data_IF_776739957966
#
_entry.id   IF_776739957966
#
_cell.length_a   1.000
_cell.length_b   1.000
_cell.length_c   1.000
_cell.angle_alpha   90.00
_cell.angle_beta   90.00
_cell.angle_gamma   90.00
#
_symmetry.space_group_name_H-M   'P 1'
#
loop_
_entity.id
_entity.type
_entity.pdbx_description
1 polymer ?
#
# COMPACT_ATOMS: atom_id res chain seq x y z
N UNK A 1 -3.67 -28.66 26.60
CA UNK A 1 -2.45 -28.05 27.02
C UNK A 1 -1.43 -27.29 25.94
N UNK A 2 -2.21 -25.80 25.76
CA UNK A 2 -1.51 -24.33 25.24
C UNK A 2 0.00 -24.33 25.87
N UNK A 3 0.95 -24.19 25.36
CA UNK A 3 2.06 -22.91 25.53
C UNK A 3 2.20 -21.99 24.57
N UNK A 4 1.33 -20.83 25.60
CA UNK A 4 1.73 -19.52 25.34
C UNK A 4 3.43 -18.57 25.32
N UNK A 5 4.14 -18.90 23.87
CA UNK A 5 5.46 -17.92 24.86
C UNK A 5 5.14 -16.43 24.03
N UNK A 6 4.78 -15.34 25.01
CA UNK A 6 4.72 -14.45 24.37
C UNK A 6 6.44 -14.00 24.97
N UNK A 7 7.10 -13.73 23.84
CA UNK A 7 8.28 -12.39 24.32
C UNK A 7 8.04 -11.07 24.52
N UNK A 8 8.23 -10.41 25.93
CA UNK A 8 7.99 -9.25 26.05
C UNK A 8 9.43 -8.31 25.91
N UNK A 9 9.33 -7.40 25.54
CA UNK A 9 10.52 -5.99 24.94
C UNK A 9 10.03 -5.25 26.04
N UNK A 10 11.02 -4.75 26.98
CA UNK A 10 10.77 -3.85 27.85
C UNK A 10 11.58 -2.36 27.57
N UNK A 11 11.03 -1.68 26.94
CA UNK A 11 11.67 -0.59 26.67
C UNK A 11 12.20 0.45 27.97
N UNK A 12 13.29 0.91 28.13
CA UNK A 12 13.70 1.35 29.86
C UNK A 12 13.67 2.89 28.87
N UNK A 13 12.78 4.02 29.73
CA UNK A 13 13.45 5.51 29.70
C UNK A 13 13.30 5.59 30.89
N UNK A 14 14.79 6.67 30.90
CA UNK A 14 15.79 7.02 32.21
C UNK A 14 14.67 8.37 32.97
N UNK A 15 14.07 8.23 33.87
CA UNK A 15 13.46 9.72 34.48
C UNK A 15 14.51 10.35 35.24
N UNK A 16 13.89 12.11 34.47
CA UNK A 16 14.77 13.11 35.58
C UNK A 16 13.54 13.72 35.71
N UNK A 17 13.50 14.02 36.93
CA UNK A 17 12.36 14.48 37.31
C UNK A 17 12.50 16.39 38.04
N UNK A 18 11.27 16.91 38.38
CA UNK A 18 11.04 17.19 39.52
C UNK A 18 11.36 19.18 38.79
N UNK A 19 9.94 20.04 38.91
CA UNK A 19 9.17 20.18 39.93
C UNK A 19 8.38 21.44 39.14
N UNK A 20 7.04 21.55 39.61
CA UNK A 20 6.38 22.70 39.45
C UNK A 20 4.95 22.55 39.23
N UNK A 21 4.23 23.19 40.74
CA UNK A 21 3.22 24.00 40.97
C UNK A 21 1.75 23.31 39.99
N UNK A 22 0.69 23.46 41.14
CA UNK A 22 -1.09 23.04 40.80
C UNK A 22 -1.07 25.00 40.75
N UNK A 23 -2.67 24.14 40.23
CA UNK A 23 -3.77 24.75 40.24
C UNK A 23 -5.20 24.80 39.87
N UNK A 24 -5.83 24.19 40.23
CA UNK A 24 -7.59 24.09 40.25
C UNK A 24 -8.09 25.22 39.06
N UNK A 25 -8.79 25.08 37.97
CA UNK A 25 -10.02 25.79 38.45
C UNK A 25 -10.88 25.06 37.16
N UNK A 26 -12.45 24.74 37.80
CA UNK A 26 -13.00 24.23 37.05
C UNK A 26 -14.54 24.84 36.70
N UNK A 27 -14.88 25.49 34.94
CA UNK A 27 -15.76 25.34 35.10
C UNK A 27 -16.72 24.74 33.54
N UNK A 28 -17.90 23.82 33.58
CA UNK A 28 -18.71 23.61 32.73
C UNK A 28 -19.25 24.79 31.49
N UNK A 29 -19.69 24.72 30.07
CA UNK A 29 -20.74 25.06 29.58
C UNK A 29 -20.22 24.08 28.25
N UNK A 30 -21.63 23.33 27.81
CA UNK A 30 -21.40 23.04 26.87
C UNK A 30 -22.02 23.53 25.47
N UNK A 31 -21.60 24.01 24.62
CA UNK A 31 -22.32 24.23 23.21
C UNK A 31 -21.70 23.00 21.97
N UNK A 32 -22.88 22.93 21.41
CA UNK A 32 -22.74 22.24 20.01
C UNK A 32 -22.36 23.34 19.20
N UNK A 33 -21.76 22.96 18.01
CA UNK A 33 -21.92 23.58 16.41
C UNK A 33 -20.54 23.28 15.93
N UNK A 34 -20.96 22.46 14.56
CA UNK A 34 -19.53 22.52 13.47
C UNK A 34 -18.86 23.11 12.85
N UNK A 35 -17.85 22.47 12.63
CA UNK A 35 -16.79 23.44 12.12
C UNK A 35 -16.56 23.34 10.43
N UNK A 36 -17.27 24.15 9.86
CA UNK A 36 -17.41 24.30 8.71
C UNK A 36 -15.68 24.86 8.24
N UNK A 37 -15.30 24.30 6.86
CA UNK A 37 -13.69 24.66 6.56
C UNK A 37 -13.48 25.57 6.69
N UNK A 38 -11.72 24.63 7.40
CA UNK A 38 -10.98 25.81 7.82
C UNK A 38 -10.08 26.49 6.34
N UNK A 39 -10.38 27.59 6.84
CA UNK A 39 -9.34 28.08 5.63
C UNK A 39 -7.74 28.32 5.71
N UNK A 40 -6.82 28.03 4.83
CA UNK A 40 -5.76 28.16 4.65
C UNK A 40 -4.90 28.76 5.63
N UNK A 41 -3.90 28.80 6.45
CA UNK A 41 -3.42 29.79 7.08
C UNK A 41 -2.10 29.71 6.77
N UNK A 42 -1.84 29.00 5.76
CA UNK A 42 -0.24 29.11 5.01
C UNK A 42 -0.44 29.49 3.51
N UNK A 43 0.47 30.01 2.98
CA UNK A 43 1.32 30.07 1.47
C UNK A 43 2.71 29.51 1.39
N UNK A 44 2.74 28.04 0.92
CA UNK A 44 4.29 27.33 1.15
C UNK A 44 4.59 27.41 2.22
N UNK A 45 5.87 27.80 3.10
CA UNK A 45 6.09 27.54 4.24
C UNK A 45 6.05 28.53 5.26
N UNK A 46 5.09 29.94 4.67
CA UNK A 46 4.75 30.98 5.45
C UNK A 46 3.03 31.27 6.07
N UNK A 47 3.21 31.52 7.15
CA UNK A 47 2.18 32.06 8.21
C UNK A 47 1.63 33.00 7.32
N UNK A 48 0.68 33.10 7.20
CA UNK A 48 -0.27 34.55 6.92
C UNK A 48 -1.21 35.48 8.00
N UNK A 49 -0.86 36.57 7.49
CA UNK A 49 -1.16 37.72 8.37
C UNK A 49 -2.59 37.55 8.05
N UNK A 50 -3.07 38.65 8.73
CA UNK A 50 -4.98 39.21 8.15
C UNK A 50 -4.71 40.50 7.56
N UNK A 51 -3.73 40.54 6.54
CA UNK A 51 -4.16 41.51 5.80
C UNK A 51 -3.62 40.61 4.46
N UNK A 52 -3.02 39.86 4.76
CA UNK A 52 -2.30 38.89 3.59
C UNK A 52 -3.99 37.82 3.35
N UNK A 53 -4.42 37.78 4.23
CA UNK A 53 -5.38 37.02 4.06
C UNK A 53 -7.06 37.80 3.16
N UNK A 54 -6.70 38.80 3.57
CA UNK A 54 -7.97 39.61 3.05
C UNK A 54 -7.68 39.72 1.51
N UNK A 55 -6.38 40.37 1.41
CA UNK A 55 -5.76 40.69 -0.01
C UNK A 55 -6.21 39.26 -0.92
N UNK A 56 -6.01 37.99 -0.13
CA UNK A 56 -6.30 36.79 -0.78
C UNK A 56 -8.16 36.91 -1.13
N UNK A 57 -8.72 36.80 -0.65
CA UNK A 57 -10.27 36.98 -0.66
C UNK A 57 -10.42 37.94 -1.68
N UNK A 58 -10.05 39.06 -1.60
CA UNK A 58 -10.49 40.01 -2.44
C UNK A 58 -9.80 39.76 -4.28
N UNK A 59 -8.69 39.17 -4.37
CA UNK A 59 -8.36 38.63 -5.56
C UNK A 59 -9.09 37.56 -5.83
N UNK A 60 -9.27 36.32 -4.88
CA UNK A 60 -10.47 35.61 -5.35
C UNK A 60 -12.19 35.68 -6.10
N UNK A 61 -12.70 36.92 -5.55
CA UNK A 61 -13.48 37.54 -6.17
C UNK A 61 -13.49 38.10 -6.79
N UNK A 62 -12.39 38.76 -7.38
CA UNK A 62 -11.82 39.49 -8.86
C UNK A 62 -12.05 38.21 -9.98
N UNK A 63 -10.97 37.60 -9.47
CA UNK A 63 -10.51 35.98 -10.37
C UNK A 63 -12.34 35.43 -10.60
N UNK A 64 -13.08 35.45 -9.52
CA UNK A 64 -14.15 34.54 -10.01
C UNK A 64 -15.31 35.66 -10.72
N UNK A 65 -14.98 36.70 -10.30
CA UNK A 65 -15.93 37.80 -11.95
C UNK A 65 -15.28 37.62 -12.95
N UNK A 66 -14.26 37.34 -13.20
CA UNK A 66 -13.77 37.62 -14.56
C UNK A 66 -13.94 36.22 -15.23
N UNK A 67 -13.72 35.27 -14.50
CA UNK A 67 -14.34 33.92 -14.99
C UNK A 67 -15.87 33.81 -15.28
N UNK A 68 -16.40 34.52 -14.70
CA UNK A 68 -17.75 34.86 -15.23
C UNK A 68 -18.46 35.50 -16.42
N UNK A 69 -17.79 36.38 -16.76
CA UNK A 69 -17.49 37.30 -17.99
C UNK A 69 -16.63 36.57 -19.55
N UNK A 70 -16.13 35.71 -19.33
CA UNK A 70 -15.29 35.30 -20.22
C UNK A 70 -16.07 33.64 -20.52
N UNK A 71 -17.10 33.50 -21.54
CA UNK A 71 -17.59 32.44 -21.75
C UNK A 71 -16.76 31.83 -22.88
N UNK A 72 -15.77 31.50 -22.92
CA UNK A 72 -14.53 30.95 -23.61
C UNK A 72 -15.20 29.56 -23.71
N UNK A 73 -15.52 29.32 -24.99
CA UNK A 73 -15.69 27.54 -25.56
C UNK A 73 -14.50 26.44 -24.68
N UNK A 74 -14.85 25.44 -24.79
CA UNK A 74 -14.04 24.58 -24.33
C UNK A 74 -13.00 24.22 -25.21
N UNK A 75 -11.50 25.04 -24.79
CA UNK A 75 -10.89 24.59 -25.30
C UNK A 75 -10.40 22.65 -24.99
N UNK A 76 -9.92 21.86 -25.57
CA UNK A 76 -9.56 20.39 -25.20
C UNK A 76 -8.36 20.56 -24.21
N UNK A 77 -9.01 20.12 -22.99
CA UNK A 77 -7.86 19.29 -21.71
C UNK A 77 -7.34 18.08 -23.05
N UNK A 78 -6.18 18.19 -22.92
CA UNK A 78 -5.27 17.21 -24.10
C UNK A 78 -5.69 16.17 -22.91
N UNK A 79 -6.16 15.43 -23.43
CA UNK A 79 -7.06 13.78 -23.38
C UNK A 79 -5.29 12.84 -23.45
N UNK A 80 -5.29 12.56 -22.23
CA UNK A 80 -4.12 11.92 -22.06
C UNK A 80 -4.93 10.43 -23.02
N UNK A 81 -3.79 9.57 -23.82
CA UNK A 81 -4.47 8.69 -23.99
C UNK A 81 -5.01 7.52 -23.24
N UNK A 82 -6.44 7.84 -23.43
CA UNK A 82 -7.58 6.92 -22.06
C UNK A 82 -6.75 4.89 -22.58
N UNK A 83 -5.93 4.38 -21.67
CA UNK A 83 -5.91 3.22 -22.28
C UNK A 83 -6.57 2.47 -22.06
N UNK A 84 -7.54 2.33 -23.14
CA UNK A 84 -8.27 1.53 -24.09
C UNK A 84 -8.02 0.00 -23.93
N UNK A 85 -8.37 -0.46 -22.68
CA UNK A 85 -7.73 -2.12 -22.92
C UNK A 85 -9.00 -2.81 -23.79
N UNK A 86 -8.35 -3.39 -24.65
CA UNK A 86 -9.84 -3.99 -25.64
C UNK A 86 -10.17 -5.09 -24.54
N UNK A 87 -9.63 -5.88 -23.72
CA UNK A 87 -9.99 -7.09 -23.29
C UNK A 87 -9.28 -6.43 -21.52
N UNK A 88 -9.65 -7.22 -20.36
CA UNK A 88 -9.53 -7.22 -18.98
C UNK A 88 -8.23 -7.05 -18.80
N UNK A 89 -7.28 -7.06 -17.83
CA UNK A 89 -6.03 -7.13 -17.47
C UNK A 89 -6.14 -7.79 -16.33
N UNK A 90 -4.74 -8.99 -16.38
CA UNK A 90 -4.20 -9.02 -15.05
C UNK A 90 -3.28 -8.64 -13.74
N UNK A 91 -4.49 -8.39 -12.66
CA UNK A 91 -4.16 -6.74 -11.93
C UNK A 91 -3.47 -7.83 -10.55
N UNK A 92 -2.42 -7.66 -10.03
CA UNK A 92 -1.92 -8.44 -9.07
C UNK A 92 -1.59 -7.29 -7.98
N UNK A 93 -2.65 -6.93 -6.93
CA UNK A 93 -2.26 -6.18 -5.74
C UNK A 93 -1.56 -6.88 -4.59
N UNK A 94 -0.45 -6.44 -4.17
CA UNK A 94 0.37 -6.66 -3.07
C UNK A 94 0.30 -5.68 -2.11
N UNK A 95 0.26 -6.18 -0.75
CA UNK A 95 0.14 -5.41 0.47
C UNK A 95 0.07 -5.65 1.32
N UNK A 96 0.76 -4.98 2.66
CA UNK A 96 0.51 -5.47 3.97
C UNK A 96 -0.49 -5.80 4.70
N UNK A 97 -1.45 -4.72 4.17
CA UNK A 97 -3.08 -4.65 4.62
C UNK A 97 -3.95 -5.17 3.86
N UNK A 98 -4.87 -5.86 3.99
CA UNK A 98 -6.21 -6.12 3.13
C UNK A 98 -7.68 -6.22 3.85
N UNK A 99 -8.33 -5.05 4.13
CA UNK A 99 -9.70 -5.53 4.43
C UNK A 99 -10.71 -6.24 3.73
N UNK A 100 -11.27 -6.67 4.51
CA UNK A 100 -11.88 -6.69 6.22
C UNK A 100 -10.75 -7.20 6.99
N UNK A 101 -9.63 -8.29 6.62
CA UNK A 101 -9.01 -9.04 7.60
C UNK A 101 -7.67 -8.61 8.09
N UNK A 102 -6.86 -7.54 7.34
CA UNK A 102 -5.70 -7.17 8.40
C UNK A 102 -6.01 -5.83 7.88
N UNK A 103 -5.84 -4.56 8.86
CA UNK A 103 -6.24 -3.33 8.61
C UNK A 103 -5.84 -2.20 9.61
N UNK A 104 -5.17 -1.49 9.72
CA UNK A 104 -4.45 -0.39 10.71
C UNK A 104 -5.07 0.88 10.29
N UNK A 105 -4.51 1.32 8.76
CA UNK A 105 -5.04 2.52 8.72
C UNK A 105 -5.71 2.65 7.06
N UNK A 106 -5.44 3.66 6.66
CA UNK A 106 -5.76 3.55 5.28
C UNK A 106 -5.61 2.52 4.12
N UNK A 107 -4.45 2.48 4.23
CA UNK A 107 -4.03 1.23 2.91
C UNK A 107 -4.75 -0.01 2.98
N UNK A 108 -5.70 -0.52 4.29
CA UNK A 108 -6.30 -1.78 4.05
C UNK A 108 -7.57 -1.81 3.40
N UNK A 109 -7.98 -0.32 3.68
CA UNK A 109 -9.64 0.08 2.88
C UNK A 109 -9.21 0.16 1.40
N UNK A 110 -8.18 0.62 0.91
CA UNK A 110 -7.52 0.67 -0.44
C UNK A 110 -7.85 -0.70 -1.11
N UNK A 111 -6.58 -1.71 -0.71
CA UNK A 111 -6.72 -3.06 -1.07
C UNK A 111 -8.06 -3.65 -1.00
N UNK A 112 -9.11 -3.00 0.23
CA UNK A 112 -10.08 -3.66 0.35
C UNK A 112 -11.16 -3.37 -0.71
N UNK A 113 -11.47 -2.04 -1.22
CA UNK A 113 -12.01 -1.71 -2.31
C UNK A 113 -11.85 -1.54 -3.73
N UNK A 114 -10.68 -1.08 -3.76
CA UNK A 114 -10.09 -0.51 -5.50
C UNK A 114 -10.06 -1.82 -6.43
N UNK A 115 -9.27 -2.81 -5.47
CA UNK A 115 -9.46 -4.37 -5.98
C UNK A 115 -10.71 -4.71 -6.88
N UNK A 116 -11.66 -4.25 -5.97
CA UNK A 116 -13.41 -4.52 -6.22
C UNK A 116 -13.83 -3.90 -7.22
N UNK A 117 -13.42 -3.02 -7.28
CA UNK A 117 -14.09 -1.35 -8.09
C UNK A 117 -13.38 -2.40 -9.34
N UNK A 118 -11.99 -2.12 -9.40
CA UNK A 118 -11.16 -2.68 -11.17
C UNK A 118 -11.84 -4.11 -11.73
N UNK A 119 -12.12 -5.39 -10.38
CA UNK A 119 -12.85 -6.54 -11.09
C UNK A 119 -14.05 -6.00 -11.54
N UNK A 120 -14.87 -5.10 -11.02
CA UNK A 120 -16.30 -4.78 -11.72
C UNK A 120 -16.37 -3.96 -13.36
N UNK A 121 -14.86 -3.57 -13.41
CA UNK A 121 -14.87 -3.12 -14.74
C UNK A 121 -14.15 -4.43 -15.66
N UNK A 122 -14.27 -5.41 -15.14
CA UNK A 122 -13.82 -6.77 -15.71
C UNK A 122 -12.43 -7.00 -16.33
N UNK A 123 -11.79 -6.68 -15.20
CA UNK A 123 -10.37 -6.72 -14.98
C UNK A 123 -9.92 -8.45 -13.98
N UNK A 124 -8.97 -9.28 -14.43
CA UNK A 124 -9.03 -10.21 -13.66
C UNK A 124 -7.93 -9.39 -12.43
N UNK A 125 -8.75 -9.51 -10.77
CA UNK A 125 -8.12 -9.23 -10.20
C UNK A 125 -7.64 -10.05 -9.29
N UNK A 126 -6.45 -10.32 -8.37
CA UNK A 126 -6.08 -10.57 -7.41
C UNK A 126 -5.28 -9.67 -6.16
N UNK A 127 -5.53 -9.88 -4.98
CA UNK A 127 -4.67 -9.07 -3.89
C UNK A 127 -3.91 -10.49 -3.05
N UNK A 128 -2.56 -9.69 -2.80
CA UNK A 128 -1.73 -10.50 -2.20
C UNK A 128 -1.15 -9.67 -1.50
N UNK A 129 -1.39 -10.89 0.17
CA UNK A 129 -1.22 -9.99 2.06
C UNK A 129 -0.96 -11.33 2.68
N UNK A 130 0.24 -10.93 3.79
CA UNK A 130 0.55 -11.90 4.80
C UNK A 130 -0.91 -12.61 5.65
N UNK A 131 -1.70 -13.36 5.89
CA UNK A 131 -2.21 -14.30 6.78
C UNK A 131 -1.46 -14.04 8.52
N UNK A 132 -2.32 -12.46 8.96
CA UNK A 132 -1.71 -12.58 9.99
C UNK A 132 -2.79 -13.01 11.50
N UNK A 133 -3.70 -13.98 10.67
CA UNK A 133 -4.69 -14.59 11.65
C UNK A 133 -5.34 -15.83 10.63
N UNK A 134 -5.83 -16.50 11.67
CA UNK A 134 -6.72 -17.95 10.73
C UNK A 134 -8.25 -16.97 10.48
N UNK A 135 -8.38 -16.73 9.18
CA UNK A 135 -9.61 -16.28 8.74
C UNK A 135 -10.09 -17.13 8.25
N UNK A 136 -11.52 -17.35 9.08
CA UNK A 136 -12.68 -18.37 8.82
C UNK A 136 -13.25 -18.54 7.53
N UNK A 137 -13.15 -17.34 6.31
CA UNK A 137 -13.46 -17.05 5.02
C UNK A 137 -12.30 -17.48 3.95
N UNK A 138 -11.22 -17.96 4.07
CA UNK A 138 -9.98 -18.33 3.71
C UNK A 138 -10.11 -19.99 3.87
N UNK A 139 -9.62 -20.84 3.03
CA UNK A 139 -9.45 -22.37 2.77
C UNK A 139 -7.78 -22.02 2.69
N UNK A 140 -7.46 -23.34 2.51
CA UNK A 140 -6.05 -23.81 2.19
C UNK A 140 -6.12 -24.05 0.49
N UNK A 141 -4.82 -23.75 -0.21
CA UNK A 141 -5.07 -23.86 -1.25
C UNK A 141 -4.43 -25.47 -1.52
N UNK A 142 -3.55 -25.92 -0.37
CA UNK A 142 -2.60 -26.66 -0.01
C UNK A 142 -1.26 -26.85 -1.42
N UNK A 143 -1.13 -25.54 -1.87
CA UNK A 143 -0.42 -25.15 -2.87
C UNK A 143 0.88 -24.68 -1.74
N UNK A 144 2.74 -25.45 -2.36
CA UNK A 144 3.37 -24.55 -1.23
C UNK A 144 4.44 -24.18 -2.62
N UNK A 145 4.80 -22.77 -1.77
CA UNK A 145 6.04 -21.98 -2.55
C UNK A 145 7.43 -22.53 -1.42
N UNK A 146 8.85 -22.50 -2.34
CA UNK A 146 9.83 -22.32 -1.15
C UNK A 146 10.21 -21.20 -1.92
N UNK A 147 10.65 -20.24 -0.63
CA UNK A 147 11.68 -19.02 -0.46
C UNK A 147 12.54 -19.48 0.53
N UNK A 148 13.95 -18.76 -0.55
CA UNK A 148 14.91 -18.64 0.07
C UNK A 148 14.83 -16.88 0.59
N UNK A 149 15.42 -17.43 1.85
CA UNK A 149 16.00 -16.08 2.35
C UNK A 149 17.37 -16.06 3.28
N UNK A 150 18.23 -15.01 2.98
CA UNK A 150 19.52 -15.67 3.40
C UNK A 150 20.07 -16.80 2.69
N UNK A 151 20.40 -17.57 4.10
CA UNK A 151 21.18 -19.00 3.55
C UNK A 151 19.67 -19.96 4.22
N UNK A 152 18.58 -19.79 4.13
CA UNK A 152 17.55 -20.27 5.03
C UNK A 152 16.44 -20.45 3.33
N UNK A 153 15.69 -21.71 3.42
CA UNK A 153 14.64 -22.10 2.58
C UNK A 153 13.81 -22.56 3.21
N UNK A 154 12.32 -21.73 3.20
CA UNK A 154 11.43 -21.41 3.92
C UNK A 154 10.49 -21.75 3.42
N UNK A 155 9.46 -22.62 3.59
CA UNK A 155 7.77 -23.14 3.07
C UNK A 155 7.12 -22.18 3.53
N UNK A 156 6.35 -21.70 2.05
CA UNK A 156 5.14 -21.05 2.41
C UNK A 156 4.08 -21.72 2.00
N UNK A 157 2.77 -21.25 2.72
CA UNK A 157 1.66 -21.99 2.40
C UNK A 157 0.49 -20.91 1.71
N UNK A 158 -0.43 -21.01 0.85
CA UNK A 158 -1.24 -20.00 -0.22
C UNK A 158 -2.78 -20.26 0.78
N UNK A 159 -3.04 -19.19 1.37
CA UNK A 159 -4.50 -19.47 1.46
C UNK A 159 -5.60 -18.35 0.70
N UNK A 160 -6.48 -19.17 -0.04
CA UNK A 160 -7.40 -18.10 -0.86
C UNK A 160 -8.86 -17.93 -0.39
N UNK A 161 -9.73 -17.19 -0.98
CA UNK A 161 -10.93 -16.54 -0.82
C UNK A 161 -11.19 -15.85 -1.58
N UNK A 162 -12.43 -15.74 -2.41
CA UNK A 162 -13.00 -15.44 -3.36
C UNK A 162 -13.86 -14.33 -3.19
N UNK A 163 -14.08 -13.42 -3.47
CA UNK A 163 -14.91 -12.78 -2.66
C UNK A 163 -14.80 -11.21 -3.86
N UNK A 164 -16.12 -10.55 -4.03
CA UNK A 164 -16.75 -9.10 -4.87
C UNK A 164 -15.65 -9.25 -6.25
N UNK A 165 -15.89 -10.85 -7.05
CA UNK A 165 -14.70 -10.33 -7.85
C UNK A 165 -13.47 -10.73 -7.41
N UNK A 166 -12.79 -10.60 -6.79
CA UNK A 166 -11.65 -10.29 -6.24
C UNK A 166 -10.59 -11.91 -6.25
N UNK A 167 -9.59 -12.47 -6.60
CA UNK A 167 -9.16 -13.48 -5.72
C UNK A 167 -8.33 -13.13 -4.62
N UNK A 168 -8.29 -13.34 -3.52
CA UNK A 168 -8.02 -12.70 -2.10
C UNK A 168 -6.89 -14.03 -1.78
N UNK A 169 -5.66 -13.47 -1.80
CA UNK A 169 -4.58 -14.33 -1.63
C UNK A 169 -3.93 -14.39 -0.09
N UNK A 170 -3.69 -15.02 0.87
CA UNK A 170 -3.17 -14.86 1.82
C UNK A 170 -1.89 -15.72 2.25
N UNK A 171 -0.75 -14.92 2.59
CA UNK A 171 0.78 -16.57 2.67
C UNK A 171 0.52 -15.94 3.79
N UNK A 172 0.69 -17.38 4.66
CA UNK A 172 1.29 -18.08 5.66
C UNK A 172 2.05 -17.08 6.96
N UNK A 173 3.35 -16.65 6.04
CA UNK A 173 4.35 -15.83 6.83
C UNK A 173 4.50 -14.65 6.21
N UNK A 174 4.01 -13.35 6.87
CA UNK A 174 4.71 -12.05 6.39
C UNK A 174 5.88 -11.72 6.32
N UNK A 175 7.05 -12.76 6.39
CA UNK A 175 8.11 -11.90 6.17
C UNK A 175 8.72 -12.31 4.50
N UNK A 176 7.92 -12.89 4.29
CA UNK A 176 7.92 -13.42 2.40
C UNK A 176 7.23 -13.15 1.72
N UNK A 177 6.16 -11.87 2.11
CA UNK A 177 5.17 -11.07 1.61
C UNK A 177 5.81 -10.82 -0.56
N UNK A 178 6.91 -10.41 -0.41
CA UNK A 178 7.28 -9.85 -2.04
C UNK A 178 7.85 -11.40 -2.90
N UNK A 179 8.48 -12.00 -2.43
CA UNK A 179 8.75 -13.20 -2.51
C UNK A 179 7.33 -14.55 -3.76
N UNK A 180 6.64 -14.46 -2.59
CA UNK A 180 5.67 -15.19 -2.46
C UNK A 180 4.68 -14.95 -3.57
N UNK A 181 4.06 -13.35 -3.77
CA UNK A 181 3.88 -12.31 -4.21
C UNK A 181 4.31 -12.58 -6.01
N UNK A 182 5.25 -12.76 -6.03
CA UNK A 182 5.69 -13.44 -6.86
C UNK A 182 5.42 -14.86 -7.88
N UNK A 183 5.53 -15.27 -6.78
CA UNK A 183 4.97 -17.18 -7.15
C UNK A 183 3.62 -17.36 -7.41
N UNK A 184 2.68 -16.84 -6.72
CA UNK A 184 1.28 -16.82 -6.87
C UNK A 184 0.69 -16.64 -7.77
N UNK A 185 0.42 -15.80 -8.91
CA UNK A 185 -0.19 -15.49 -10.10
C UNK A 185 0.09 -16.68 -11.12
N UNK A 186 1.58 -17.09 -10.65
CA UNK A 186 2.06 -18.39 -11.78
C UNK A 186 1.72 -19.69 -11.32
N UNK A 187 1.98 -20.07 -10.30
CA UNK A 187 1.56 -21.53 -9.72
C UNK A 187 0.22 -21.73 -9.12
N UNK A 188 -0.88 -20.86 -8.70
CA UNK A 188 -1.92 -20.97 -8.02
C UNK A 188 -2.94 -21.51 -9.17
N UNK A 189 -3.45 -22.39 -9.50
CA UNK A 189 -4.59 -22.80 -10.29
C UNK A 189 -5.99 -22.01 -9.66
N UNK A 190 -6.53 -21.30 -9.89
CA UNK A 190 -7.51 -20.99 -9.39
C UNK A 190 -8.87 -20.85 -10.64
N UNK A 191 -9.94 -21.31 -9.74
CA UNK A 191 -11.27 -21.55 -10.68
C UNK A 191 -12.47 -20.41 -10.13
N UNK A 192 -12.95 -19.86 -10.72
CA UNK A 192 -14.36 -19.03 -10.38
C UNK A 192 -15.06 -18.93 -11.86
N UNK A 193 -16.07 -18.34 -11.69
CA UNK A 193 -17.33 -18.44 -12.16
C UNK A 193 -16.68 -17.72 -13.43
N UNK A 194 -15.95 -16.80 -13.76
CA UNK A 194 -15.28 -15.88 -15.32
C UNK A 194 -13.89 -16.18 -15.27
N UNK A 195 -13.05 -17.29 -14.46
CA UNK A 195 -11.70 -17.32 -15.15
C UNK A 195 -11.36 -18.68 -14.44
N UNK A 196 -10.59 -19.56 -15.11
CA UNK A 196 -9.64 -20.70 -14.86
C UNK A 196 -8.29 -20.92 -15.17
N UNK A 197 -7.89 -21.25 -14.27
CA UNK A 197 -6.12 -21.35 -14.42
C UNK A 197 -5.55 -20.47 -13.85
N UNK A 198 -4.28 -20.60 -13.69
CA UNK A 198 -3.24 -19.33 -13.14
C UNK A 198 -3.63 -17.88 -13.81
N UNK A 199 -3.01 -16.83 -13.37
CA UNK A 199 -2.97 -15.43 -13.69
C UNK A 199 -2.01 -15.39 -14.90
N UNK A 200 -0.68 -16.37 -14.66
CA UNK A 200 0.03 -16.72 -15.53
C UNK A 200 0.92 -15.47 -15.40
N UNK A 201 1.79 -14.80 -16.37
CA UNK A 201 3.18 -13.94 -16.38
C UNK A 201 2.84 -13.00 -17.10
N UNK A 202 1.99 -12.32 -17.60
CA UNK A 202 1.02 -11.51 -18.77
C UNK A 202 0.32 -10.89 -17.40
N UNK A 203 1.35 -10.23 -16.57
CA UNK A 203 0.43 -9.50 -15.32
C UNK A 203 1.31 -7.89 -14.81
N UNK A 204 0.11 -7.42 -14.44
CA UNK A 204 0.47 -5.80 -13.69
C UNK A 204 0.12 -5.77 -12.20
N UNK A 205 1.75 -5.75 -11.84
CA UNK A 205 1.84 -5.87 -10.20
C UNK A 205 1.69 -4.42 -9.99
N UNK A 206 0.60 -4.08 -8.81
CA UNK A 206 0.27 -2.98 -8.13
C UNK A 206 0.95 -3.29 -6.62
N UNK A 207 2.51 -3.02 -6.60
CA UNK A 207 3.27 -2.70 -5.05
C UNK A 207 2.84 -1.42 -3.98
N UNK A 208 2.08 -2.01 -3.15
CA UNK A 208 1.72 -0.43 -1.82
C UNK A 208 2.63 -0.80 -0.60
N UNK A 209 3.02 0.38 -0.76
CA UNK A 209 4.22 0.99 0.17
C UNK A 209 5.70 0.33 0.47
N UNK A 210 6.25 0.59 1.30
CA UNK A 210 7.63 0.41 1.50
C UNK A 210 8.03 -1.64 1.76
N UNK A 211 6.96 -2.25 2.08
CA UNK A 211 6.50 -3.55 2.60
C UNK A 211 6.48 -4.06 1.57
N UNK A 212 5.92 -3.80 0.21
CA UNK A 212 6.59 -4.50 -1.12
C UNK A 212 7.32 -3.93 -2.11
N UNK A 213 8.11 -2.46 -1.83
CA UNK A 213 9.30 -2.12 -2.79
C UNK A 213 10.18 -2.95 -3.09
N UNK A 214 10.45 -4.40 -2.60
CA UNK A 214 11.47 -4.62 -3.16
C UNK A 214 10.93 -5.96 -4.23
N UNK A 215 9.64 -6.09 -4.29
CA UNK A 215 9.36 -6.57 -5.93
C UNK A 215 9.75 -6.57 -7.32
N UNK A 216 9.43 -4.84 -7.28
CA UNK A 216 10.54 -4.80 -8.88
C UNK A 216 11.78 -5.49 -8.56
N UNK A 217 12.53 -5.04 -7.71
CA UNK A 217 13.55 -5.28 -7.08
C UNK A 217 13.86 -7.09 -7.94
N UNK A 218 13.21 -7.72 -7.25
CA UNK A 218 13.13 -8.92 -7.21
C UNK A 218 12.73 -9.58 -8.71
N UNK A 219 11.65 -9.16 -9.16
CA UNK A 219 11.14 -9.38 -10.50
C UNK A 219 12.29 -9.10 -11.69
N UNK A 220 13.21 -8.11 -11.54
CA UNK A 220 13.99 -7.49 -12.75
C UNK A 220 14.98 -8.54 -12.38
N UNK A 221 15.70 -8.46 -11.26
CA UNK A 221 16.60 -9.85 -11.17
C UNK A 221 17.28 -11.26 -10.94
N UNK A 222 15.67 -11.43 -10.89
CA UNK A 222 15.32 -12.94 -10.82
C UNK A 222 14.70 -13.98 -11.30
N UNK A 223 13.52 -12.85 -12.04
CA UNK A 223 12.83 -13.04 -12.95
C UNK A 223 13.03 -13.39 -14.82
N UNK A 224 12.72 -12.36 -14.55
CA UNK A 224 12.97 -11.69 -16.16
C UNK A 224 14.73 -12.21 -16.68
N UNK A 225 15.73 -12.32 -16.05
CA UNK A 225 16.83 -12.78 -16.71
C UNK A 225 16.40 -14.37 -17.35
N UNK A 226 15.38 -14.96 -16.22
CA UNK A 226 15.03 -16.71 -16.67
C UNK A 226 13.94 -17.10 -17.49
N UNK A 227 13.89 -16.07 -18.12
CA UNK A 227 12.44 -15.99 -19.49
C UNK A 227 11.17 -15.91 -18.62
N UNK A 228 11.03 -15.28 -17.34
CA UNK A 228 9.84 -15.24 -16.61
C UNK A 228 9.32 -13.61 -16.74
N UNK A 229 8.17 -13.47 -16.56
CA UNK A 229 7.13 -12.23 -16.46
C UNK A 229 8.05 -10.90 -17.39
N UNK A 230 8.51 -12.05 -18.62
CA UNK A 230 9.17 -10.54 -19.75
C UNK A 230 7.73 -9.59 -20.19
N UNK A 231 7.08 -9.67 -20.13
CA UNK A 231 6.05 -8.33 -20.25
C UNK A 231 5.48 -7.42 -19.09
N UNK A 232 5.26 -8.56 -17.95
CA UNK A 232 5.07 -7.73 -16.36
C UNK A 232 5.47 -7.02 -16.33
N UNK A 233 4.52 -5.81 -15.86
CA UNK A 233 5.20 -4.68 -15.57
C UNK A 233 4.96 -4.66 -13.81
N UNK A 234 5.67 -3.12 -13.30
CA UNK A 234 4.78 -2.98 -11.73
C UNK A 234 4.33 -2.01 -11.73
N UNK A 235 3.44 -1.11 -10.97
CA UNK A 235 3.44 0.21 -10.78
C UNK A 235 3.79 0.26 -9.03
N UNK A 236 4.27 1.20 -7.92
CA UNK A 236 4.44 1.13 -6.95
C UNK A 236 3.52 2.43 -6.64
N UNK A 237 2.82 2.30 -5.38
CA UNK A 237 2.34 3.56 -5.04
C UNK A 237 2.41 3.32 -3.51
N UNK A 238 3.01 4.84 -3.15
CA UNK A 238 2.89 5.19 -1.99
C UNK A 238 1.68 5.75 -1.47
N UNK A 239 1.64 5.39 -0.32
CA UNK A 239 0.10 5.62 0.25
C UNK A 239 1.05 6.36 1.74
N UNK A 240 1.92 6.16 2.08
CA UNK A 240 2.88 7.24 3.26
C UNK A 240 4.15 6.89 3.23
N UNK A 241 4.39 8.31 2.39
CA UNK A 241 5.73 8.29 2.83
C UNK A 241 6.91 8.55 3.60
N UNK A 242 6.51 8.67 4.77
CA UNK A 242 6.94 8.33 6.22
C UNK A 242 8.00 7.40 6.68
N UNK A 243 7.44 6.36 6.18
CA UNK A 243 7.05 4.90 6.39
C UNK A 243 8.22 4.60 5.21
N UNK A 244 9.48 4.12 5.48
CA UNK A 244 10.36 3.37 3.83
C UNK A 244 11.17 2.75 4.33
N UNK A 245 10.91 1.63 4.86
CA UNK A 245 11.55 0.80 5.51
C UNK A 245 13.18 0.30 5.11
N UNK A 246 13.35 1.49 6.06
CA UNK A 246 14.89 1.80 6.88
C UNK A 246 15.65 0.66 7.19
N UNK A 247 16.64 -0.26 7.11
CA UNK A 247 17.12 -1.19 7.63
C UNK A 247 18.60 -0.97 7.86
N UNK A 248 19.08 -1.70 8.78
CA UNK A 248 20.90 -1.64 8.78
C UNK A 248 21.58 -2.26 7.48
N UNK A 249 22.32 -1.44 7.29
CA UNK A 249 23.44 -2.09 5.70
C UNK A 249 23.50 -3.32 5.38
N UNK A 250 24.33 -3.90 6.87
CA UNK A 250 24.17 -5.17 7.07
C UNK A 250 23.21 -6.40 6.40
N UNK A 251 22.05 -5.77 6.93
CA UNK A 251 21.34 -6.77 6.66
C UNK A 251 20.45 -6.84 5.26
N UNK A 252 21.55 -6.32 4.27
CA UNK A 252 21.19 -6.40 3.00
C UNK A 252 21.00 -7.98 2.46
N UNK A 253 22.48 -8.53 3.29
CA UNK A 253 22.57 -10.23 2.56
C UNK A 253 21.30 -10.76 2.89
N UNK A 254 20.44 -10.88 3.74
CA UNK A 254 19.23 -11.23 4.19
C UNK A 254 18.18 -10.96 2.94
N UNK A 255 18.20 -9.95 2.32
CA UNK A 255 17.42 -9.97 0.81
C UNK A 255 17.67 -10.99 -0.11
N UNK A 256 18.67 -11.44 -0.61
CA UNK A 256 19.26 -12.85 -1.16
C UNK A 256 19.34 -11.67 -3.19
N UNK A 257 19.26 -10.19 -2.59
CA UNK A 257 19.39 -9.48 -4.18
C UNK A 257 21.24 -9.30 -4.68
N UNK A 258 21.17 -9.06 -6.14
CA UNK A 258 22.42 -8.71 -6.41
C UNK A 258 23.22 -7.81 -6.05
N UNK A 259 24.74 -7.84 -5.29
CA UNK A 259 25.33 -7.06 -4.66
C UNK A 259 25.12 -5.87 -5.52
N UNK A 260 25.20 -5.89 -6.83
CA UNK A 260 24.55 -4.30 -7.69
C UNK A 260 23.56 -3.63 -7.10
N UNK A 261 22.52 -4.10 -7.00
CA UNK A 261 21.82 -3.50 -5.85
C UNK A 261 22.27 -2.49 -4.63
N UNK A 262 23.14 -2.89 -4.08
CA UNK A 262 23.71 -3.40 -2.30
C UNK A 262 24.02 -1.45 -2.11
N UNK A 263 24.65 -0.72 -3.46
CA UNK A 263 24.78 0.88 -3.28
C UNK A 263 23.36 1.78 -3.34
N UNK A 264 22.45 1.32 -3.74
CA UNK A 264 21.03 1.58 -3.73
C UNK A 264 19.80 1.48 -2.33
N UNK A 265 20.52 0.72 -1.25
CA UNK A 265 20.52 0.57 -0.11
C UNK A 265 20.98 1.23 1.28
N UNK A 266 21.91 1.65 0.75
CA UNK A 266 23.04 2.99 1.32
C UNK A 266 22.15 4.16 1.31
N UNK A 267 21.74 4.69 2.58
CA UNK A 267 21.12 5.57 3.94
C UNK A 267 22.24 6.54 4.67
N UNK A 268 22.45 7.59 3.79
CA UNK A 268 23.45 8.75 4.26
C UNK A 268 22.24 9.64 4.76
N UNK A 269 22.44 9.82 6.42
CA UNK A 269 21.54 10.58 7.11
C UNK A 269 22.37 12.04 7.13
#
# INVERSE_FOLDING_TARGET
MASLTASRFVSRSSNFGSSGASSFETKTLSAQNGLRSQTATHSGLRALNHVDVLQLRTKARVAARESRRKGSKPESLATFPVIKCGSGMNLVFAGAEVGPWSKTGGLGDVLGGLPSAMAAIGHRVMTIAPRYDQYKDSWDTEVIAQVKVGDRIETVRFFHCYKRGVDRVFIDHPMFLEKAALEAPRILNLHNKFFSGPYGEDVVFIANDWHTALLPCYLKSMYKPRGMYKSAKVAFCIHNIAYQGRFAYADFSLLNLPDSFRGSFDFMD
#
